data_IF_239530271736
#
_entry.id   IF_239530271736
#
_cell.length_a   1.000
_cell.length_b   1.000
_cell.length_c   1.000
_cell.angle_alpha   90.00
_cell.angle_beta   90.00
_cell.angle_gamma   90.00
#
_symmetry.space_group_name_H-M   'P 1'
#
loop_
_entity.id
_entity.type
_entity.pdbx_description
1 polymer ?
#
# COMPACT_ATOMS: atom_id res chain seq x y z
N UNK A 1 0.08 -20.60 1.86
CA UNK A 1 1.36 -20.59 2.40
C UNK A 1 2.33 -19.70 1.56
N UNK A 2 3.39 -19.16 1.93
CA UNK A 2 3.69 -17.63 1.58
C UNK A 2 4.22 -17.84 0.49
N UNK A 3 4.23 -18.99 -0.52
CA UNK A 3 4.88 -19.06 -1.94
C UNK A 3 3.45 -19.17 -2.43
N UNK A 4 1.88 -18.58 -1.94
CA UNK A 4 1.24 -18.57 -2.77
C UNK A 4 0.91 -17.19 -3.00
N UNK A 5 1.49 -16.52 -1.86
CA UNK A 5 1.27 -15.20 -1.78
C UNK A 5 2.25 -14.26 -2.03
N UNK A 6 3.12 -15.17 -2.33
CA UNK A 6 4.98 -14.45 -2.87
C UNK A 6 5.53 -13.63 -1.27
N UNK A 7 6.72 -13.26 -1.83
CA UNK A 7 7.71 -13.37 -0.48
C UNK A 7 7.98 -11.70 -0.37
N UNK A 8 7.87 -11.16 -1.36
CA UNK A 8 8.07 -9.66 -1.60
C UNK A 8 7.03 -8.83 -1.06
N UNK A 9 7.64 -8.10 0.51
CA UNK A 9 6.63 -6.92 0.85
C UNK A 9 7.36 -5.64 0.34
N UNK A 10 6.17 -4.80 0.08
CA UNK A 10 6.64 -3.36 0.56
C UNK A 10 6.05 -2.39 1.74
N UNK A 11 6.22 -1.76 2.41
CA UNK A 11 5.75 -0.96 2.92
C UNK A 11 6.17 0.34 2.73
N UNK A 12 5.14 1.15 2.55
CA UNK A 12 4.82 2.64 2.62
C UNK A 12 4.49 3.49 3.86
N UNK A 13 4.37 4.39 4.17
CA UNK A 13 4.16 4.94 5.54
C UNK A 13 4.17 6.84 4.46
N UNK A 14 2.98 7.20 4.63
CA UNK A 14 2.73 8.83 4.08
C UNK A 14 2.24 9.67 5.45
N UNK A 15 2.74 10.31 5.86
CA UNK A 15 2.07 11.89 6.80
C UNK A 15 1.40 12.52 5.92
N UNK A 16 0.28 12.74 6.87
CA UNK A 16 -0.64 14.02 5.91
C UNK A 16 -1.53 14.19 7.55
N UNK A 17 -1.79 15.10 7.29
CA UNK A 17 -2.51 16.08 8.35
C UNK A 17 -3.27 15.19 9.08
N UNK A 18 -3.64 15.29 10.25
CA UNK A 18 -4.53 14.33 11.36
C UNK A 18 -3.76 12.66 11.38
N UNK A 19 -2.77 12.41 10.77
CA UNK A 19 -2.66 11.09 11.12
C UNK A 19 -1.62 10.42 10.15
N UNK A 20 -1.48 9.13 10.12
CA UNK A 20 -0.45 8.99 9.42
C UNK A 20 -0.98 7.54 8.48
N UNK A 21 -0.62 7.68 7.21
CA UNK A 21 -1.68 6.47 6.38
C UNK A 21 -0.21 5.71 6.14
N UNK A 22 -0.68 4.10 6.36
CA UNK A 22 0.59 2.76 6.46
C UNK A 22 0.02 2.12 5.68
N UNK A 23 0.65 1.89 4.48
CA UNK A 23 0.02 0.28 3.57
C UNK A 23 1.15 -0.60 3.49
N UNK A 24 0.76 -1.88 3.47
CA UNK A 24 1.69 -2.79 3.03
C UNK A 24 1.14 -4.08 2.42
N UNK A 25 1.99 -4.40 2.05
CA UNK A 25 1.38 -4.91 0.08
C UNK A 25 2.36 -6.40 0.25
N UNK A 26 1.76 -7.59 0.04
CA UNK A 26 2.69 -8.64 -0.55
C UNK A 26 2.44 -9.21 -1.66
N UNK A 27 3.49 -9.68 -2.70
CA UNK A 27 3.30 -10.09 -4.01
C UNK A 27 4.64 -11.07 -4.08
N UNK A 28 4.39 -11.30 -5.04
CA UNK A 28 5.35 -12.17 -6.08
C UNK A 28 6.90 -11.47 -6.43
N UNK A 29 6.49 -10.38 -6.92
CA UNK A 29 7.46 -9.17 -7.31
C UNK A 29 7.48 -7.70 -6.54
N UNK A 30 8.51 -7.34 -6.60
CA UNK A 30 8.46 -5.94 -5.66
C UNK A 30 7.97 -5.08 -6.62
N UNK A 31 7.90 -4.87 -8.23
CA UNK A 31 6.87 -4.08 -8.48
C UNK A 31 5.53 -4.21 -8.06
N UNK A 32 5.19 -5.40 -8.05
CA UNK A 32 3.71 -5.93 -8.37
C UNK A 32 2.96 -5.28 -6.75
N UNK A 33 3.77 -5.84 -5.71
CA UNK A 33 4.27 -4.89 -4.24
C UNK A 33 3.83 -3.85 -4.55
N UNK A 34 4.58 -2.70 -5.15
CA UNK A 34 4.76 -1.57 -4.78
C UNK A 34 3.25 -0.86 -6.05
N UNK A 35 3.28 -1.52 -6.64
CA UNK A 35 1.77 -1.07 -7.79
C UNK A 35 0.77 -1.42 -6.39
N UNK A 36 0.30 -2.27 -6.12
CA UNK A 36 -0.81 -2.44 -4.91
C UNK A 36 -0.65 -1.64 -3.93
N UNK A 37 0.24 -0.89 -3.39
CA UNK A 37 0.71 0.05 -1.91
C UNK A 37 0.12 1.33 -2.66
N UNK A 38 0.58 1.71 -4.26
CA UNK A 38 -0.38 2.91 -5.07
C UNK A 38 -1.44 2.65 -4.77
N UNK A 39 -2.12 1.52 -5.57
CA UNK A 39 -3.56 1.37 -5.55
C UNK A 39 -4.39 1.56 -3.99
N UNK A 40 -3.68 1.24 -3.22
CA UNK A 40 -4.41 1.27 -1.83
C UNK A 40 -4.38 3.10 -1.39
N UNK A 41 -3.26 3.07 -1.88
CA UNK A 41 -2.97 4.63 -1.10
C UNK A 41 -4.09 5.97 -1.63
N UNK A 42 -3.55 5.22 -2.99
CA UNK A 42 -4.25 6.31 -4.33
C UNK A 42 -5.90 6.14 -3.46
N UNK A 43 -6.74 5.36 -3.48
CA UNK A 43 -8.17 5.38 -2.45
C UNK A 43 -7.87 5.93 -1.57
N UNK A 44 -6.85 5.82 -0.33
CA UNK A 44 -7.12 6.41 0.79
C UNK A 44 -7.17 7.59 0.79
N UNK A 45 -6.30 8.08 -0.21
CA UNK A 45 -6.32 9.69 -0.51
C UNK A 45 -7.44 10.23 -1.09
N UNK A 46 -8.05 9.59 -2.14
CA UNK A 46 -8.93 10.09 -2.61
C UNK A 46 -10.28 9.80 -1.96
N UNK A 47 -10.52 9.02 -0.84
CA UNK A 47 -11.26 9.07 0.35
C UNK A 47 -11.22 10.84 0.74
N UNK A 48 -10.02 11.24 1.78
CA UNK A 48 -10.13 12.15 2.44
C UNK A 48 -10.67 13.26 1.98
N UNK A 49 -10.01 13.18 0.23
CA UNK A 49 -10.64 14.22 -0.31
C UNK A 49 -11.92 14.40 -0.71
N UNK A 50 -12.40 13.71 -0.49
CA UNK A 50 -13.92 13.28 -1.01
C UNK A 50 -14.64 13.91 0.56
N UNK A 51 -14.31 15.20 1.02
CA UNK A 51 -15.51 15.22 2.01
C UNK A 51 -15.85 16.63 1.90
#
# INVERSE_FOLDING_TARGET
>A
KDSEKGNKVAVVTLRVPGGDIRVEEQAHTFEEAIDNVMDVMKRQIERRKDK
#
